data_IF_635002056310
#
_entry.id   IF_635002056310
#
_cell.length_a   1.000
_cell.length_b   1.000
_cell.length_c   1.000
_cell.angle_alpha   90.00
_cell.angle_beta   90.00
_cell.angle_gamma   90.00
#
_symmetry.space_group_name_H-M   'P 1'
#
loop_
_entity.id
_entity.type
_entity.pdbx_description
1 polymer ?
#
# COMPACT_ATOMS: atom_id res chain seq x y z
N UNK A 1 -47.24 7.80 30.43
CA UNK A 1 -45.51 8.20 29.64
C UNK A 1 -44.95 7.47 29.44
N UNK A 2 -44.26 7.55 28.34
CA UNK A 2 -43.42 8.62 27.33
C UNK A 2 -42.19 7.90 27.68
N UNK A 3 -41.63 7.04 27.11
CA UNK A 3 -40.21 6.81 27.00
C UNK A 3 -40.13 6.35 26.05
N UNK A 4 -39.95 7.20 24.91
CA UNK A 4 -39.54 7.57 23.48
C UNK A 4 -38.14 7.95 23.42
N UNK A 5 -37.22 7.40 24.23
CA UNK A 5 -36.00 7.53 24.15
C UNK A 5 -35.10 7.42 22.88
N UNK A 6 -35.41 6.97 21.74
CA UNK A 6 -35.12 7.10 20.97
C UNK A 6 -33.62 7.58 20.31
N UNK A 7 -32.79 6.92 21.04
CA UNK A 7 -31.15 7.12 20.83
C UNK A 7 -30.72 6.62 19.35
N UNK A 8 -31.66 7.90 18.48
CA UNK A 8 -30.12 7.80 17.13
C UNK A 8 -28.74 8.45 16.88
N UNK A 9 -28.27 7.05 17.66
CA UNK A 9 -26.92 7.03 17.42
C UNK A 9 -25.96 7.84 16.39
N UNK A 10 -25.31 8.60 16.10
CA UNK A 10 -24.68 9.63 14.74
C UNK A 10 -23.77 8.37 14.63
N UNK A 11 -24.77 7.42 13.80
CA UNK A 11 -23.86 6.01 13.28
C UNK A 11 -23.44 6.36 11.94
N UNK A 12 -23.94 7.51 11.28
CA UNK A 12 -23.80 7.58 9.38
C UNK A 12 -22.49 8.79 9.47
N UNK A 13 -21.75 9.16 10.63
CA UNK A 13 -20.67 10.06 10.41
C UNK A 13 -19.49 8.78 10.98
N UNK A 14 -20.00 8.13 11.86
CA UNK A 14 -19.12 7.06 11.72
C UNK A 14 -18.78 6.15 11.09
N UNK A 15 -19.55 5.18 10.12
CA UNK A 15 -19.13 4.79 9.19
C UNK A 15 -19.28 4.94 7.74
N UNK A 16 -19.11 6.29 7.80
CA UNK A 16 -18.39 7.13 6.18
C UNK A 16 -16.91 7.02 6.67
N UNK A 17 -16.29 7.73 7.81
CA UNK A 17 -14.95 7.46 8.36
C UNK A 17 -14.60 6.58 8.62
N UNK A 18 -15.26 5.27 8.83
CA UNK A 18 -14.63 4.12 9.03
C UNK A 18 -14.84 3.44 7.57
N UNK A 19 -15.59 3.27 6.95
CA UNK A 19 -15.02 3.06 5.49
C UNK A 19 -14.19 3.45 4.48
N UNK A 20 -14.02 5.24 4.99
CA UNK A 20 -13.09 5.64 3.99
C UNK A 20 -11.42 4.64 4.90
N UNK A 21 -11.31 5.15 6.28
CA UNK A 21 -10.15 4.42 6.83
C UNK A 21 -9.89 2.73 6.80
N UNK A 22 -11.01 2.15 6.07
CA UNK A 22 -10.50 0.82 5.81
C UNK A 22 -10.28 0.78 4.44
N UNK A 23 -10.83 1.70 3.60
CA UNK A 23 -10.41 1.37 2.24
C UNK A 23 -8.93 2.58 1.80
N UNK A 24 -9.02 3.78 2.57
CA UNK A 24 -7.20 3.99 2.74
C UNK A 24 -6.16 2.63 2.83
N UNK A 25 -6.52 1.96 4.03
CA UNK A 25 -5.87 0.96 4.69
C UNK A 25 -5.20 -0.17 4.02
N UNK A 26 -6.57 -0.36 2.56
CA UNK A 26 -6.73 -1.24 2.10
C UNK A 26 -5.73 -0.85 0.89
N UNK A 27 -5.65 0.25 0.02
CA UNK A 27 -5.23 0.98 -1.24
C UNK A 27 -3.93 0.98 -0.63
N UNK A 28 -2.94 1.52 0.80
CA UNK A 28 -1.47 1.61 0.95
C UNK A 28 -1.57 0.19 1.42
N UNK A 29 -1.70 -0.80 1.43
CA UNK A 29 -1.48 -2.20 1.70
C UNK A 29 -0.95 -2.93 0.51
N UNK A 30 -2.05 -2.41 -1.02
CA UNK A 30 -1.69 -3.13 -2.29
C UNK A 30 -0.67 -2.47 -2.57
N UNK A 31 -0.66 -0.58 -2.41
CA UNK A 31 0.67 0.15 -2.63
C UNK A 31 2.37 -0.58 -2.11
N UNK A 32 2.15 -1.21 -1.12
CA UNK A 32 3.03 -1.32 -0.33
C UNK A 32 3.56 -2.98 -0.94
N UNK A 33 2.62 -3.95 -1.06
CA UNK A 33 2.70 -4.77 -2.02
C UNK A 33 3.77 -4.46 -3.37
N UNK A 34 2.71 -4.11 -4.14
CA UNK A 34 3.66 -3.15 -5.02
C UNK A 34 5.02 -2.73 -5.38
N UNK A 35 5.00 -1.73 -4.64
CA UNK A 35 6.42 -1.49 -4.27
C UNK A 35 7.27 -2.26 -4.06
N UNK A 36 6.82 -3.35 -3.20
CA UNK A 36 8.08 -4.74 -2.86
C UNK A 36 8.43 -5.62 -4.26
N UNK A 37 7.28 -5.58 -4.82
CA UNK A 37 7.40 -6.39 -6.06
C UNK A 37 8.28 -6.03 -7.12
N UNK A 38 8.00 -4.36 -7.27
CA UNK A 38 8.76 -3.64 -8.56
C UNK A 38 10.11 -3.72 -7.71
N UNK A 39 10.15 -3.20 -6.23
CA UNK A 39 12.18 -3.79 -5.67
C UNK A 39 12.31 -4.62 -6.15
N UNK A 40 11.87 -6.02 -5.79
CA UNK A 40 12.58 -7.21 -5.95
C UNK A 40 13.47 -7.18 -7.44
N UNK A 41 11.73 -7.11 -8.60
CA UNK A 41 12.03 -7.57 -9.69
C UNK A 41 13.21 -6.65 -10.05
N UNK A 42 13.57 -5.09 -9.51
CA UNK A 42 14.76 -3.89 -9.75
C UNK A 42 16.21 -4.56 -9.40
N UNK A 43 15.91 -5.40 -8.55
CA UNK A 43 17.08 -6.21 -7.38
C UNK A 43 17.92 -7.19 -8.02
N UNK A 44 16.60 -7.99 -8.65
CA UNK A 44 17.41 -9.27 -9.77
C UNK A 44 18.10 -8.67 -11.30
N UNK A 45 17.27 -7.66 -11.71
CA UNK A 45 17.84 -7.23 -12.70
C UNK A 45 18.86 -6.65 -12.48
N UNK A 46 19.55 -5.98 -11.42
CA UNK A 46 21.01 -5.48 -11.23
C UNK A 46 22.01 -6.45 -10.96
N UNK A 47 21.66 -7.33 -10.29
CA UNK A 47 22.09 -8.85 -9.75
C UNK A 47 22.50 -9.28 -11.53
N UNK A 48 21.68 -9.58 -12.43
CA UNK A 48 21.69 -10.56 -13.56
C UNK A 48 22.95 -9.80 -14.25
N UNK A 49 22.18 -8.05 -14.18
CA UNK A 49 23.28 -7.32 -15.25
C UNK A 49 25.02 -7.42 -14.86
N UNK A 50 24.96 -7.66 -13.33
CA UNK A 50 26.28 -7.52 -12.78
C UNK A 50 27.03 -8.97 -12.52
N UNK A 51 26.14 -9.87 -12.70
CA UNK A 51 26.43 -11.13 -13.06
C UNK A 51 27.15 -11.84 -14.49
N UNK A 52 26.40 -10.16 -15.52
CA UNK A 52 27.04 -10.35 -16.96
C UNK A 52 28.54 -10.08 -16.71
N UNK A 53 28.88 -8.81 -15.91
CA UNK A 53 29.80 -8.54 -16.22
C UNK A 53 31.05 -8.93 -15.48
N UNK A 54 30.93 -10.07 -14.59
CA UNK A 54 31.96 -10.98 -14.23
C UNK A 54 32.08 -11.68 -15.73
N UNK A 55 33.38 -11.14 -16.20
CA UNK A 55 33.82 -12.07 -17.63
C UNK A 55 34.29 -13.80 -17.47
N UNK A 56 34.67 -14.06 -16.18
CA UNK A 56 34.65 -15.35 -16.14
C UNK A 56 33.80 -16.57 -16.43
N UNK A 57 32.09 -15.93 -16.19
CA UNK A 57 31.16 -16.75 -16.66
C UNK A 57 30.82 -16.86 -18.41
N UNK A 58 31.60 -15.81 -19.19
CA UNK A 58 31.48 -15.97 -20.34
C UNK A 58 32.13 -17.09 -20.92
N UNK A 59 33.25 -17.49 -19.89
CA UNK A 59 34.64 -18.63 -21.05
C UNK A 59 33.87 -20.01 -20.52
N UNK A 60 33.35 -20.08 -18.90
CA UNK A 60 33.01 -21.34 -18.20
C UNK A 60 31.67 -21.32 -18.92
N UNK A 61 30.26 -20.39 -18.79
CA UNK A 61 29.07 -20.76 -19.19
C UNK A 61 29.11 -19.92 -20.61
N UNK A 62 29.54 -20.28 -21.29
CA UNK A 62 28.73 -19.36 -23.03
C UNK A 62 27.47 -19.49 -23.26
N UNK A 63 27.24 -18.10 -23.03
CA UNK A 63 25.99 -17.80 -23.43
C UNK A 63 24.29 -17.81 -22.48
N UNK A 64 25.03 -17.85 -21.10
CA UNK A 64 24.08 -17.66 -20.22
C UNK A 64 23.18 -16.79 -19.54
N UNK A 65 22.03 -17.23 -19.48
CA UNK A 65 20.66 -16.61 -19.20
C UNK A 65 20.84 -16.75 -17.79
N UNK A 66 21.23 -15.73 -16.85
CA UNK A 66 21.18 -15.65 -15.36
C UNK A 66 19.63 -15.35 -15.19
N UNK A 67 19.04 -15.02 -15.87
CA UNK A 67 17.25 -14.58 -15.86
C UNK A 67 16.56 -15.84 -15.49
N UNK A 68 17.02 -17.10 -16.01
CA UNK A 68 16.63 -18.83 -15.48
C UNK A 68 17.18 -19.20 -14.25
N UNK A 69 17.91 -18.55 -13.41
CA UNK A 69 18.83 -19.08 -12.49
C UNK A 69 18.90 -17.83 -11.29
N UNK A 70 18.48 -16.99 -11.87
CA UNK A 70 18.60 -15.51 -10.47
C UNK A 70 16.88 -15.61 -10.20
N UNK A 71 16.52 -15.99 -8.99
CA UNK A 71 14.78 -15.97 -8.27
C UNK A 71 14.95 -14.94 -7.23
N UNK A 72 13.74 -14.67 -6.99
CA UNK A 72 13.57 -13.61 -5.55
C UNK A 72 14.34 -14.30 -4.76
N UNK A 73 14.39 -15.36 -4.28
CA UNK A 73 15.00 -16.56 -3.22
C UNK A 73 16.83 -16.51 -2.99
N UNK A 74 16.89 -15.48 -4.36
CA UNK A 74 18.71 -16.35 -4.61
C UNK A 74 19.59 -14.96 -4.82
N UNK A 75 18.96 -13.91 -5.33
CA UNK A 75 19.21 -12.57 -5.60
C UNK A 75 19.76 -11.94 -4.57
N UNK A 76 19.86 -11.55 -3.00
CA UNK A 76 19.83 -11.14 -2.10
C UNK A 76 20.87 -11.26 -1.12
N UNK A 77 21.21 -12.74 -1.88
CA UNK A 77 22.47 -12.89 -0.70
C UNK A 77 23.56 -14.02 -1.42
N UNK A 78 24.57 -14.52 -0.76
CA UNK A 78 26.11 -14.71 -1.67
C UNK A 78 25.86 -16.49 -1.53
N UNK A 79 24.84 -17.04 -0.79
CA UNK A 79 24.55 -18.71 -0.87
C UNK A 79 23.62 -18.25 -1.83
N UNK A 80 22.71 -17.73 -2.08
CA UNK A 80 21.82 -17.92 -3.15
C UNK A 80 22.15 -17.60 -4.52
N UNK A 81 23.15 -16.39 -4.65
CA UNK A 81 23.77 -16.23 -6.01
C UNK A 81 24.74 -17.75 -6.25
N UNK A 82 25.25 -18.52 -4.95
CA UNK A 82 26.32 -19.55 -5.28
C UNK A 82 25.20 -20.55 -5.95
N UNK A 83 24.22 -20.80 -5.34
CA UNK A 83 23.31 -22.00 -5.59
C UNK A 83 22.94 -21.51 -6.72
N UNK A 84 22.55 -20.24 -7.27
CA UNK A 84 22.04 -20.03 -9.00
C UNK A 84 23.77 -20.36 -9.56
N UNK A 85 24.51 -20.46 -9.68
CA UNK A 85 25.66 -20.67 -10.39
C UNK A 85 25.74 -22.39 -10.75
N UNK A 86 25.23 -22.84 -9.44
CA UNK A 86 25.97 -24.34 -9.43
C UNK A 86 24.47 -25.02 -10.05
N UNK A 87 22.86 -24.30 -10.09
CA UNK A 87 22.15 -24.79 -10.80
C UNK A 87 22.46 -24.50 -12.52
N UNK A 88 23.07 -23.17 -12.79
CA UNK A 88 23.49 -22.84 -14.12
C UNK A 88 24.50 -24.20 -14.66
N UNK A 89 25.41 -24.53 -13.90
CA UNK A 89 26.85 -25.21 -14.06
C UNK A 89 26.09 -26.77 -14.42
N UNK A 90 25.01 -26.81 -13.78
CA UNK A 90 24.46 -28.26 -14.43
C UNK A 90 23.56 -28.38 -15.26
N UNK A 91 23.05 -27.53 -15.31
CA UNK A 91 22.03 -27.42 -16.27
C UNK A 91 22.93 -27.66 -17.67
N UNK A 92 24.39 -26.72 -17.64
CA UNK A 92 24.94 -26.85 -19.03
C UNK A 92 25.82 -28.05 -18.70
N UNK A 93 26.03 -28.99 -17.68
CA UNK A 93 27.01 -30.58 -17.60
C UNK A 93 25.64 -31.28 -18.42
N UNK A 94 24.31 -31.21 -17.95
CA UNK A 94 23.12 -31.79 -18.84
C UNK A 94 23.25 -31.43 -20.12
N UNK A 95 23.12 -30.59 -20.48
CA UNK A 95 23.27 -30.51 -21.95
C UNK A 95 24.54 -30.50 -22.34
N UNK A 96 25.62 -31.24 -22.16
CA UNK A 96 26.58 -31.70 -22.53
C UNK A 96 27.81 -30.38 -23.09
N UNK A 97 27.23 -29.08 -22.36
CA UNK A 97 28.38 -28.10 -22.88
C UNK A 97 29.22 -27.56 -21.85
N UNK A 98 29.19 -28.47 -20.88
CA UNK A 98 30.45 -28.03 -19.64
C UNK A 98 31.72 -29.78 -19.46
N UNK A 99 33.30 -29.18 -19.44
CA UNK A 99 33.85 -30.04 -19.59
C UNK A 99 34.94 -30.04 -18.30
N UNK A 100 35.41 -30.98 -17.90
CA UNK A 100 36.45 -30.99 -16.65
C UNK A 100 36.72 -30.15 -16.02
N UNK A 101 37.72 -29.14 -17.17
CA UNK A 101 38.78 -28.15 -17.33
C UNK A 101 37.73 -27.29 -16.63
N UNK A 102 36.61 -26.85 -16.90
CA UNK A 102 36.01 -25.84 -16.42
C UNK A 102 35.52 -25.69 -15.09
N UNK A 103 35.52 -27.12 -14.44
CA UNK A 103 34.78 -27.72 -12.93
C UNK A 103 35.74 -26.65 -11.87
N UNK A 104 37.13 -26.73 -12.71
CA UNK A 104 38.21 -26.40 -11.60
C UNK A 104 38.35 -24.68 -11.44
N UNK A 105 37.73 -24.04 -12.11
CA UNK A 105 37.69 -22.42 -12.46
C UNK A 105 36.07 -21.90 -11.71
N UNK A 106 34.89 -22.62 -11.67
CA UNK A 106 33.73 -22.73 -11.06
C UNK A 106 34.29 -22.84 -9.79
N UNK A 107 34.98 -24.14 -8.98
CA UNK A 107 35.48 -24.91 -7.59
C UNK A 107 36.35 -23.30 -7.38
N UNK A 108 36.78 -22.58 -7.76
CA UNK A 108 37.66 -21.17 -7.50
C UNK A 108 37.23 -19.98 -7.38
N UNK A 109 35.77 -19.78 -7.86
CA UNK A 109 34.84 -18.97 -8.26
C UNK A 109 33.71 -18.73 -6.33
N UNK A 110 33.21 -20.51 -6.65
CA UNK A 110 32.87 -20.99 -5.33
C UNK A 110 33.31 -20.44 -3.94
N UNK A 111 35.10 -21.30 -3.38
CA UNK A 111 35.31 -20.95 -3.26
C UNK A 111 35.93 -19.69 -2.69
N UNK A 112 35.94 -18.43 -3.21
CA UNK A 112 35.72 -16.93 -3.32
C UNK A 112 34.61 -16.47 -3.59
N UNK A 113 33.49 -16.96 -2.71
CA UNK A 113 31.96 -16.66 -3.57
C UNK A 113 31.69 -15.28 -2.24
N UNK A 114 32.12 -14.86 -1.33
CA UNK A 114 31.88 -13.72 -0.50
C UNK A 114 32.80 -12.87 -1.55
N UNK A 115 33.66 -12.83 -2.12
CA UNK A 115 34.35 -11.43 -2.52
C UNK A 115 33.90 -11.67 -3.86
N UNK A 116 33.38 -12.73 -4.74
CA UNK A 116 32.81 -12.26 -6.13
C UNK A 116 31.17 -11.66 -5.66
N UNK A 117 30.55 -12.36 -4.87
CA UNK A 117 29.15 -12.45 -5.15
C UNK A 117 28.19 -11.48 -3.93
N UNK A 118 29.55 -11.04 -3.33
CA UNK A 118 29.10 -10.46 -1.97
C UNK A 118 28.67 -8.73 -2.41
N UNK A 119 29.67 -7.99 -2.96
CA UNK A 119 29.19 -6.60 -3.39
C UNK A 119 27.87 -7.07 -5.14
N UNK A 120 27.63 -8.07 -5.76
CA UNK A 120 26.48 -8.31 -6.36
C UNK A 120 25.23 -8.73 -5.59
N UNK A 121 25.59 -9.24 -4.86
CA UNK A 121 24.40 -9.29 -3.49
C UNK A 121 23.84 -8.06 -2.96
N UNK A 122 24.94 -7.61 -2.21
CA UNK A 122 24.40 -6.46 -1.61
C UNK A 122 23.78 -4.99 -2.55
N UNK A 123 24.53 -4.99 -4.42
CA UNK A 123 23.76 -4.30 -5.83
C UNK A 123 22.71 -4.39 -5.56
N UNK A 124 21.95 -6.10 -5.24
CA UNK A 124 21.18 -6.28 -5.61
C UNK A 124 19.95 -5.57 -4.25
N UNK A 125 19.80 -5.78 -2.86
CA UNK A 125 19.67 -5.61 -2.24
C UNK A 125 19.16 -4.32 -1.84
N UNK A 126 20.14 -2.96 -2.10
CA UNK A 126 20.24 -1.91 -2.05
C UNK A 126 19.74 -1.34 -3.76
N UNK A 127 19.34 -1.55 -4.89
CA UNK A 127 18.82 -1.66 -5.63
C UNK A 127 17.13 -1.77 -5.49
N UNK A 128 17.01 -2.94 -4.72
CA UNK A 128 15.91 -3.56 -4.35
C UNK A 128 14.88 -2.17 -2.97
N UNK A 129 15.68 -2.46 -2.38
CA UNK A 129 15.67 -1.09 -0.81
C UNK A 129 15.11 -0.01 -1.69
N UNK A 130 16.03 0.85 -2.35
CA UNK A 130 15.87 2.05 -3.13
C UNK A 130 14.56 2.07 -3.73
N UNK A 131 14.37 1.19 -4.92
CA UNK A 131 13.07 1.37 -5.38
C UNK A 131 11.83 1.18 -4.78
N UNK A 132 11.94 -0.26 -3.82
CA UNK A 132 11.04 -0.03 -2.60
C UNK A 132 10.35 0.95 -2.64
N UNK A 133 11.65 1.61 -1.57
CA UNK A 133 11.29 2.82 -1.20
C UNK A 133 10.79 3.81 -1.87
N UNK A 134 11.16 4.71 -3.11
CA UNK A 134 10.57 5.02 -4.17
C UNK A 134 9.52 5.08 -4.12
N UNK A 135 8.94 3.61 -4.71
CA UNK A 135 7.61 3.81 -5.34
C UNK A 135 6.59 3.70 -4.48
N UNK A 136 7.22 2.94 -3.16
CA UNK A 136 6.14 3.55 -1.85
C UNK A 136 5.60 4.84 -1.50
N UNK A 137 6.44 5.53 -1.35
CA UNK A 137 6.81 6.68 -1.55
C UNK A 137 5.52 7.51 -1.97
N UNK A 138 5.84 7.57 -3.54
CA UNK A 138 4.64 7.72 -4.75
C UNK A 138 3.82 7.03 -4.32
N UNK A 139 3.67 5.88 -4.20
CA UNK A 139 1.96 5.13 -4.22
C UNK A 139 1.26 5.79 -2.94
N UNK A 140 1.53 5.93 -2.06
CA UNK A 140 1.32 6.58 -0.73
C UNK A 140 0.92 7.37 -0.60
N UNK A 141 1.92 9.20 -1.38
CA UNK A 141 1.40 10.03 -1.68
C UNK A 141 0.06 10.37 -2.78
N UNK A 142 0.42 9.18 -3.67
CA UNK A 142 -1.10 9.22 -4.85
C UNK A 142 -2.49 8.76 -3.67
N UNK A 143 -2.32 8.23 -2.95
CA UNK A 143 -3.28 7.49 -1.82
C UNK A 143 -3.78 8.22 -1.12
N UNK A 144 -2.88 9.66 -0.51
CA UNK A 144 -3.06 10.44 0.34
C UNK A 144 -3.96 11.74 -0.27
N UNK A 145 -3.10 11.91 -1.77
CA UNK A 145 -3.95 12.94 -2.72
C UNK A 145 -5.33 12.59 -3.19
N UNK A 146 -5.61 11.26 -3.25
CA UNK A 146 -6.67 10.72 -3.50
C UNK A 146 -8.09 10.81 -2.33
N UNK A 147 -7.19 10.36 -1.40
CA UNK A 147 -8.27 10.29 0.02
C UNK A 147 -8.41 11.92 0.37
N UNK A 148 -7.84 13.12 0.41
CA UNK A 148 -7.69 14.28 0.99
C UNK A 148 -9.04 14.85 0.46
N UNK A 149 -9.36 14.88 -0.86
CA UNK A 149 -10.60 15.50 -1.45
C UNK A 149 -11.48 14.56 -0.88
N UNK A 150 -11.77 13.15 -0.51
CA UNK A 150 -12.89 12.27 0.01
C UNK A 150 -13.50 13.05 1.47
N UNK A 151 -11.95 13.08 2.20
CA UNK A 151 -12.30 14.35 3.62
C UNK A 151 -13.01 15.17 3.86
N UNK A 152 -12.52 15.74 2.42
CA UNK A 152 -13.19 16.61 2.54
C UNK A 152 -14.62 16.85 2.35
N UNK A 153 -14.86 15.95 1.19
CA UNK A 153 -16.56 16.07 0.29
C UNK A 153 -17.00 15.01 1.65
N UNK A 154 -16.42 14.13 2.73
CA UNK A 154 -17.40 13.70 3.94
C UNK A 154 -18.38 14.77 4.80
N UNK A 155 -16.87 15.65 5.63
CA UNK A 155 -16.59 17.34 5.85
C UNK A 155 -18.22 17.77 5.38
N UNK A 156 -17.88 18.24 4.12
CA UNK A 156 -19.18 19.55 3.40
C UNK A 156 -20.18 18.36 3.39
N UNK A 157 -20.65 17.51 3.19
CA UNK A 157 -21.88 16.60 3.83
C UNK A 157 -22.60 16.57 4.49
N UNK A 158 -21.64 16.27 5.77
CA UNK A 158 -21.87 16.28 6.85
C UNK A 158 -22.13 17.61 7.95
N UNK A 159 -21.26 18.85 7.38
CA UNK A 159 -21.85 20.11 7.26
C UNK A 159 -23.31 20.43 6.66
N UNK A 160 -23.30 20.52 5.34
CA UNK A 160 -24.87 20.76 4.83
C UNK A 160 -25.81 19.98 5.46
N UNK A 161 -25.48 18.69 5.59
CA UNK A 161 -26.94 18.35 6.88
C UNK A 161 -27.34 18.78 8.46
N UNK A 162 -26.04 19.21 8.80
CA UNK A 162 -26.09 20.43 9.88
C UNK A 162 -27.08 21.78 9.72
N UNK A 163 -26.43 22.09 8.41
CA UNK A 163 -27.17 23.64 8.23
C UNK A 163 -28.87 23.47 7.85
N UNK A 164 -29.10 22.09 6.81
CA UNK A 164 -30.54 22.03 6.68
C UNK A 164 -31.10 21.42 8.05
N UNK A 165 -30.60 21.15 9.47
CA UNK A 165 -31.25 20.83 10.26
C UNK A 165 -31.31 21.98 10.92
N UNK A 166 -30.61 22.85 11.51
CA UNK A 166 -30.61 24.02 11.94
C UNK A 166 -31.65 25.12 11.38
N UNK A 167 -31.41 25.27 10.12
CA UNK A 167 -32.55 25.90 9.69
C UNK A 167 -34.24 25.37 9.82
N UNK A 168 -34.93 24.07 9.67
CA UNK A 168 -35.52 23.17 10.73
C UNK A 168 -35.98 23.83 12.19
N UNK A 169 -35.10 23.54 12.63
CA UNK A 169 -34.99 23.77 14.27
C UNK A 169 -35.53 25.39 14.81
N UNK A 170 -34.75 26.51 13.53
CA UNK A 170 -35.31 27.77 13.92
C UNK A 170 -36.40 28.03 13.22
N UNK A 171 -36.78 27.45 12.50
CA UNK A 171 -38.14 27.93 11.56
C UNK A 171 -39.59 27.12 12.53
N UNK A 172 -38.93 25.41 13.06
CA UNK A 172 -39.74 25.09 13.99
C UNK A 172 -39.91 26.21 15.35
N UNK A 173 -38.95 26.51 15.77
CA UNK A 173 -39.03 27.10 17.03
C UNK A 173 -39.84 28.98 17.12
N UNK A 174 -39.61 29.29 15.81
CA UNK A 174 -40.82 30.59 15.39
C UNK A 174 -42.16 30.24 15.36
N UNK A 175 -42.41 28.58 14.62
CA UNK A 175 -43.83 28.53 14.48
C UNK A 175 -44.46 28.30 15.90
N UNK A 176 -43.33 27.24 16.97
CA UNK A 176 -44.01 26.61 18.08
C UNK A 176 -44.35 28.01 19.22
N UNK A 177 -43.61 28.81 19.24
CA UNK A 177 -43.79 30.44 19.95
C UNK A 177 -44.51 30.80 19.56
N UNK A 178 -45.27 31.08 17.98
CA UNK A 178 -46.66 31.46 17.56
C UNK A 178 -47.54 31.10 17.89
N UNK A 179 -47.69 29.63 17.83
CA UNK A 179 -48.31 28.75 18.17
C UNK A 179 -48.81 29.22 19.57
N UNK A 180 -47.75 29.26 20.79
CA UNK A 180 -48.10 29.14 22.23
C UNK A 180 -48.57 30.94 22.43
N UNK A 181 -47.94 31.75 21.76
CA UNK A 181 -48.38 32.90 21.71
C UNK A 181 -50.04 33.55 21.49
N UNK A 182 -50.49 32.92 20.15
CA UNK A 182 -51.85 32.37 20.36
C UNK A 182 -52.91 31.86 21.30
N UNK A 183 -52.41 30.73 21.60
CA UNK A 183 -53.04 29.78 22.53
C UNK A 183 -53.10 30.45 24.02
N UNK A 184 -52.36 31.42 24.66
CA UNK A 184 -52.11 32.40 25.93
C UNK A 184 -53.16 33.46 25.39
N UNK A 185 -53.16 34.12 24.40
CA UNK A 185 -54.30 34.99 24.00
C UNK A 185 -55.83 34.67 24.28
N UNK A 186 -56.13 33.18 23.42
CA UNK A 186 -56.87 32.69 23.76
C UNK A 186 -57.30 32.33 24.90
N UNK A 187 -56.75 31.89 26.21
CA UNK A 187 -57.19 31.84 27.46
C UNK A 187 -57.41 32.82 27.82
N UNK A 188 -56.95 34.14 27.85
CA UNK A 188 -56.92 34.95 28.37
C UNK A 188 -58.54 35.63 27.99
N UNK A 189 -58.95 35.96 27.02
CA UNK A 189 -60.24 35.92 26.21
C UNK A 189 -61.65 35.00 26.71
N UNK A 190 -61.28 33.65 26.81
CA UNK A 190 -62.06 32.71 27.73
C UNK A 190 -62.29 33.00 29.42
N UNK A 191 -61.57 33.27 29.86
CA UNK A 191 -61.43 34.53 31.95
C UNK A 191 -62.13 35.68 31.26
N UNK A 192 -62.13 36.67 30.07
CA UNK A 192 -62.53 37.40 30.93
C UNK A 192 -64.42 37.66 30.13
N UNK A 193 -64.61 36.53 29.67
CA UNK A 193 -66.44 36.31 29.18
C UNK A 193 -67.10 35.48 30.69
N UNK A 194 -65.83 35.14 31.41
CA UNK A 194 -66.94 34.10 32.35
C UNK A 194 -66.90 34.97 33.73
N UNK A 195 -66.27 36.36 33.99
CA UNK A 195 -66.80 37.61 34.93
C UNK A 195 -67.91 38.24 34.45
#
# INVERSE_FOLDING_TARGET
GGVLGGGVAPGVGLFGTFAVNKFTSALAASAIELATEEGIKTGIQVVIGKMNEISIFEIVLTGVDWSRYITESYYSTVGGLIKAVTNAVNSYKEAGNFSDGKMDVVRGILSNGEKTFGPVAEAGKDAAAATTKSVKTAKLSEVATQTTPLYSAITYSVLAIIIIVLIMVIIYLILRRRRKKKMKKKLQYIKLLEE
#
